data_IF_126013317666
#
_entry.id   IF_126013317666
#
_cell.length_a   1.000
_cell.length_b   1.000
_cell.length_c   1.000
_cell.angle_alpha   90.00
_cell.angle_beta   90.00
_cell.angle_gamma   90.00
#
_symmetry.space_group_name_H-M   'P 1'
#
loop_
_entity.id
_entity.type
_entity.pdbx_description
1 polymer ?
#
# COMPACT_ATOMS: atom_id res chain seq x y z
N UNK A 1 -9.29 0.47 -18.33
CA UNK A 1 -8.27 1.34 -17.62
C UNK A 1 -8.12 0.97 -16.17
N UNK A 2 -7.16 2.09 -15.40
CA UNK A 2 -6.79 1.96 -14.10
C UNK A 2 -6.96 3.30 -13.05
N UNK A 3 -7.93 3.26 -12.01
CA UNK A 3 -8.09 4.34 -11.46
C UNK A 3 -7.78 4.27 -10.31
N UNK A 4 -7.58 5.25 -9.06
CA UNK A 4 -6.84 5.41 -8.19
C UNK A 4 -8.24 5.94 -7.02
N UNK A 5 -8.67 5.42 -6.43
CA UNK A 5 -9.65 5.52 -5.30
C UNK A 5 -9.71 4.40 -4.32
N UNK A 6 -9.72 4.76 -3.02
CA UNK A 6 -9.59 4.14 -2.09
C UNK A 6 -10.71 2.95 -1.38
N UNK A 7 -11.90 3.36 -1.68
CA UNK A 7 -13.18 2.39 -1.84
C UNK A 7 -13.57 1.23 -2.56
N UNK A 8 -14.51 0.65 -2.83
CA UNK A 8 -14.66 -0.44 -4.06
C UNK A 8 -15.98 0.71 -4.66
N UNK A 9 -16.42 1.83 -4.41
CA UNK A 9 -17.09 2.51 -5.32
C UNK A 9 -16.46 3.94 -5.01
N UNK A 10 -17.33 4.62 -5.97
CA UNK A 10 -16.99 6.19 -5.81
C UNK A 10 -17.96 6.96 -4.73
N UNK A 11 -17.95 8.53 -4.67
CA UNK A 11 -18.77 8.76 -3.65
C UNK A 11 -20.19 8.59 -4.17
N UNK A 12 -20.38 8.81 -5.74
CA UNK A 12 -21.77 8.77 -6.25
C UNK A 12 -22.75 7.53 -5.99
N UNK A 13 -21.59 6.43 -5.55
CA UNK A 13 -21.98 5.21 -5.29
C UNK A 13 -21.85 4.14 -6.32
N UNK A 14 -21.02 4.16 -7.53
CA UNK A 14 -21.02 3.84 -8.61
C UNK A 14 -19.48 2.14 -8.02
N UNK A 15 -19.74 1.32 -8.79
CA UNK A 15 -18.89 0.41 -8.31
C UNK A 15 -17.74 0.44 -9.34
N UNK A 16 -16.45 0.36 -8.45
CA UNK A 16 -15.65 0.89 -9.41
C UNK A 16 -15.47 -0.45 -10.70
N UNK A 17 -15.38 -1.93 -9.90
CA UNK A 17 -15.05 -2.71 -10.84
C UNK A 17 -16.64 -3.06 -12.02
N UNK A 18 -17.38 -3.03 -11.35
CA UNK A 18 -18.42 -2.87 -12.48
C UNK A 18 -18.77 -1.94 -13.54
N UNK A 19 -18.01 -0.42 -13.41
CA UNK A 19 -18.25 0.48 -14.04
C UNK A 19 -16.84 0.76 -15.19
N UNK A 20 -17.25 1.38 -15.93
CA UNK A 20 -16.60 1.61 -17.26
C UNK A 20 -15.60 2.62 -16.99
N UNK A 21 -14.51 2.82 -17.45
CA UNK A 21 -13.20 3.66 -16.82
C UNK A 21 -13.61 5.04 -16.95
N UNK A 22 -14.33 5.66 -18.48
CA UNK A 22 -14.33 6.81 -19.15
C UNK A 22 -15.60 7.43 -17.80
N UNK A 23 -16.72 6.92 -17.80
CA UNK A 23 -17.71 6.83 -16.47
C UNK A 23 -16.69 7.07 -15.19
N UNK A 24 -16.43 6.20 -14.55
CA UNK A 24 -15.63 6.74 -13.01
C UNK A 24 -14.67 7.74 -12.99
N UNK A 25 -14.05 8.34 -14.16
CA UNK A 25 -13.04 8.89 -13.88
C UNK A 25 -13.74 10.50 -14.30
N UNK A 26 -15.05 10.56 -14.16
CA UNK A 26 -15.65 11.64 -13.85
C UNK A 26 -16.25 12.26 -12.37
N UNK A 27 -17.23 11.07 -11.39
CA UNK A 27 -16.89 10.84 -10.62
C UNK A 27 -15.98 11.83 -9.37
N UNK A 28 -16.88 12.70 -8.61
CA UNK A 28 -16.22 13.72 -8.22
C UNK A 28 -15.63 13.00 -6.95
N UNK A 29 -14.48 12.95 -5.89
CA UNK A 29 -14.28 13.30 -5.11
C UNK A 29 -14.54 13.94 -3.96
N UNK A 30 -14.60 13.96 -2.62
CA UNK A 30 -14.71 14.72 -1.42
C UNK A 30 -14.04 16.37 -2.16
N UNK A 31 -13.22 16.82 -2.13
CA UNK A 31 -12.32 17.91 -2.55
C UNK A 31 -13.07 18.38 -3.57
N UNK A 32 -13.83 17.68 -4.38
CA UNK A 32 -14.13 17.90 -5.52
C UNK A 32 -13.65 18.17 -7.12
N UNK A 33 -12.22 17.25 -6.89
CA UNK A 33 -11.80 16.79 -8.20
C UNK A 33 -12.33 15.83 -8.30
N UNK A 34 -11.54 14.95 -9.53
CA UNK A 34 -12.47 13.84 -10.11
C UNK A 34 -11.92 12.30 -9.86
N UNK A 35 -12.16 11.12 -9.69
CA UNK A 35 -11.24 10.24 -9.32
C UNK A 35 -10.25 10.13 -10.89
N UNK A 36 -8.72 9.89 -10.50
CA UNK A 36 -7.55 10.07 -11.35
C UNK A 36 -7.51 8.34 -11.96
N UNK A 37 -7.00 8.41 -12.87
CA UNK A 37 -6.62 7.41 -13.57
C UNK A 37 -4.91 7.36 -12.76
N UNK A 38 -4.50 5.97 -12.98
CA UNK A 38 -3.45 5.86 -12.13
C UNK A 38 -2.18 6.41 -12.61
N UNK A 39 -2.69 6.37 -14.36
CA UNK A 39 -1.56 6.83 -14.86
C UNK A 39 -1.51 8.85 -14.76
N UNK A 40 -2.17 9.15 -14.44
CA UNK A 40 -2.07 10.97 -13.78
C UNK A 40 -1.78 10.82 -12.05
N UNK A 41 -1.84 9.60 -11.85
CA UNK A 41 -1.55 10.19 -9.86
C UNK A 41 -0.17 9.54 -10.23
N UNK A 42 0.60 8.94 -11.20
CA UNK A 42 1.80 8.10 -11.01
C UNK A 42 2.79 9.64 -11.06
N UNK A 43 1.99 10.40 -12.76
CA UNK A 43 2.53 11.48 -13.27
C UNK A 43 2.62 12.79 -12.31
N UNK A 44 1.72 13.14 -11.09
CA UNK A 44 2.01 13.46 -10.59
C UNK A 44 3.03 13.20 -9.46
N UNK A 45 2.95 12.53 -8.67
CA UNK A 45 3.86 11.94 -7.70
C UNK A 45 5.43 11.46 -8.15
N UNK A 46 5.57 11.64 -9.47
CA UNK A 46 6.95 11.66 -10.00
C UNK A 46 7.23 12.81 -9.88
N UNK A 47 6.69 13.78 -9.59
CA UNK A 47 7.16 15.01 -9.54
C UNK A 47 8.14 15.53 -8.20
N UNK A 48 7.72 14.82 -7.22
CA UNK A 48 7.64 14.91 -5.79
C UNK A 48 8.65 14.23 -5.21
N UNK A 49 9.42 13.84 -5.71
CA UNK A 49 11.09 13.21 -5.22
C UNK A 49 11.49 14.51 -4.11
N UNK A 50 11.94 13.55 -3.13
CA UNK A 50 12.40 12.27 -2.70
C UNK A 50 10.66 10.71 -2.43
N UNK A 51 9.98 11.61 -1.82
CA UNK A 51 8.94 11.07 -2.29
C UNK A 51 8.67 9.63 -2.58
N UNK A 52 7.98 9.10 -1.36
CA UNK A 52 7.74 7.38 -2.07
C UNK A 52 6.43 7.40 -2.23
N UNK A 53 5.67 6.63 -3.19
CA UNK A 53 4.40 6.17 -3.43
C UNK A 53 3.91 4.36 -3.22
N UNK A 54 2.97 4.53 -2.09
CA UNK A 54 2.90 3.02 -1.73
C UNK A 54 1.69 3.05 -1.99
N UNK A 55 1.50 1.80 -3.34
CA UNK A 55 0.03 1.93 -3.87
C UNK A 55 -0.39 0.12 -3.56
N UNK A 56 -1.55 0.79 -2.93
CA UNK A 56 -2.14 -0.53 -2.63
C UNK A 56 -3.12 -1.07 -3.69
N UNK A 57 -2.98 -2.45 -4.24
CA UNK A 57 -3.47 -3.20 -5.54
C UNK A 57 -4.88 -3.95 -4.45
N UNK A 58 -6.25 -3.29 -4.86
CA UNK A 58 -7.41 -3.81 -4.29
C UNK A 58 -7.85 -5.02 -4.69
N UNK A 59 -8.11 -5.90 -3.67
CA UNK A 59 -8.14 -6.85 -4.57
C UNK A 59 -9.50 -7.39 -5.41
N UNK A 60 -9.73 -7.97 -6.18
CA UNK A 60 -10.87 -7.71 -7.43
C UNK A 60 -11.31 -9.27 -7.18
N UNK A 61 -12.55 -9.42 -7.75
CA UNK A 61 -13.49 -10.39 -7.66
C UNK A 61 -13.21 -11.60 -7.89
N UNK A 62 -12.32 -11.92 -8.61
CA UNK A 62 -11.68 -13.46 -9.50
C UNK A 62 -10.44 -12.93 -8.93
N UNK A 63 -9.55 -14.59 -9.58
CA UNK A 63 -7.78 -14.45 -9.44
C UNK A 63 -7.73 -14.05 -10.64
N UNK A 64 -8.38 -14.03 -11.86
CA UNK A 64 -8.00 -13.55 -13.30
C UNK A 64 -8.07 -12.12 -13.15
N UNK A 65 -9.11 -11.09 -12.84
CA UNK A 65 -8.62 -10.09 -12.67
C UNK A 65 -7.30 -8.97 -11.56
N UNK A 66 -7.32 -10.29 -10.35
CA UNK A 66 -6.36 -9.79 -9.64
C UNK A 66 -4.68 -9.77 -10.35
N UNK A 67 -4.55 -11.07 -11.23
CA UNK A 67 -3.15 -11.26 -12.27
C UNK A 67 -3.16 -9.92 -12.70
N UNK A 68 -4.24 -9.93 -13.64
CA UNK A 68 -4.36 -8.45 -14.63
C UNK A 68 -4.34 -6.86 -14.64
N UNK A 69 -4.91 -7.33 -12.77
CA UNK A 69 -4.55 -6.11 -12.09
C UNK A 69 -3.21 -5.76 -11.99
N UNK A 70 -2.37 -6.63 -11.18
CA UNK A 70 -1.09 -6.49 -10.99
C UNK A 70 0.15 -6.24 -12.65
N UNK A 71 -0.28 -7.10 -13.11
CA UNK A 71 0.31 -7.33 -14.73
C UNK A 71 0.50 -5.40 -15.35
N UNK A 72 -0.91 -5.04 -14.58
CA UNK A 72 -1.33 -3.33 -15.35
C UNK A 72 -0.59 -2.45 -14.76
N UNK A 73 -0.81 -2.46 -13.44
CA UNK A 73 0.00 -1.64 -12.33
C UNK A 73 1.74 -2.00 -12.56
N UNK A 74 2.25 -2.97 -12.22
CA UNK A 74 3.41 -2.97 -12.49
C UNK A 74 4.18 -2.90 -14.33
N UNK A 75 3.65 -2.96 -15.24
CA UNK A 75 3.82 -2.77 -16.38
C UNK A 75 3.93 -0.93 -16.66
N UNK A 76 2.57 -0.43 -15.67
CA UNK A 76 2.71 1.25 -15.85
C UNK A 76 3.64 1.82 -15.54
N UNK A 77 3.66 1.14 -13.79
CA UNK A 77 5.33 1.69 -13.18
C UNK A 77 6.48 1.56 -13.93
N UNK A 78 6.79 0.34 -14.71
CA UNK A 78 7.66 0.52 -15.51
C UNK A 78 8.10 1.64 -16.63
N UNK A 79 7.20 1.31 -17.47
CA UNK A 79 6.99 1.87 -18.75
C UNK A 79 7.16 3.63 -18.20
N UNK A 80 6.68 4.37 -17.36
CA UNK A 80 6.71 5.29 -16.79
C UNK A 80 8.29 5.34 -16.13
N UNK A 81 9.04 4.92 -15.95
CA UNK A 81 10.25 4.33 -14.77
C UNK A 81 10.46 4.84 -13.70
N UNK A 82 9.54 4.33 -13.41
CA UNK A 82 9.10 4.60 -11.55
C UNK A 82 9.29 3.86 -10.54
N UNK A 83 10.14 2.58 -10.76
CA UNK A 83 10.28 1.86 -9.86
C UNK A 83 11.19 2.04 -9.10
N UNK A 84 11.59 2.69 -8.80
CA UNK A 84 12.39 3.51 -7.30
C UNK A 84 11.78 4.34 -6.63
N UNK A 85 10.58 4.84 -6.87
CA UNK A 85 9.85 5.33 -6.54
C UNK A 85 8.52 5.31 -6.25
N UNK A 86 8.18 3.76 -5.99
CA UNK A 86 7.21 2.95 -5.57
C UNK A 86 7.09 1.85 -5.13
N UNK A 87 6.31 1.93 -4.03
CA UNK A 87 6.02 0.38 -2.99
C UNK A 87 4.80 0.10 -3.52
N UNK A 88 4.61 -1.46 -3.03
CA UNK A 88 3.05 -2.11 -3.20
C UNK A 88 2.92 -2.56 -2.01
N UNK A 89 1.26 -2.69 -1.75
CA UNK A 89 1.21 -3.28 -1.03
C UNK A 89 -0.56 -4.08 -1.08
N UNK A 90 -0.77 -5.52 -0.88
CA UNK A 90 -2.01 -5.81 -1.04
C UNK A 90 -2.03 -6.63 0.32
N UNK A 91 -3.91 -6.85 0.06
CA UNK A 91 -4.50 -7.73 1.21
C UNK A 91 -4.48 -9.27 0.59
N UNK A 92 -4.30 -9.30 -0.98
CA UNK A 92 -4.34 -10.64 -1.51
C UNK A 92 -2.73 -11.43 -1.67
N UNK A 93 -2.82 -12.72 -1.21
CA UNK A 93 -1.35 -12.84 -0.98
C UNK A 93 -0.98 -13.54 -2.79
N UNK A 94 -2.42 -13.97 -3.32
CA UNK A 94 -2.10 -13.69 -5.30
C UNK A 94 -1.48 -12.76 -5.90
N UNK A 95 -2.37 -11.31 -5.07
CA UNK A 95 -1.89 -9.93 -5.62
C UNK A 95 -0.42 -9.56 -5.92
N UNK A 96 0.07 -9.86 -4.38
CA UNK A 96 1.61 -9.14 -3.99
C UNK A 96 2.35 -10.17 -4.50
N UNK A 97 2.30 -11.63 -4.63
CA UNK A 97 3.33 -12.84 -5.33
C UNK A 97 3.14 -12.81 -6.60
N UNK A 98 2.39 -12.25 -7.49
CA UNK A 98 2.18 -11.87 -8.60
C UNK A 98 3.14 -10.59 -8.62
N UNK A 99 3.12 -9.72 -8.03
CA UNK A 99 3.64 -8.53 -8.40
C UNK A 99 5.19 -8.91 -8.33
N UNK A 100 5.81 -9.63 -7.28
CA UNK A 100 7.15 -10.23 -7.07
C UNK A 100 7.47 -11.02 -8.18
N UNK A 101 6.35 -11.80 -8.58
CA UNK A 101 7.03 -12.46 -10.03
C UNK A 101 7.26 -11.77 -11.16
N UNK A 102 6.22 -10.46 -11.40
CA UNK A 102 6.75 -9.83 -12.55
C UNK A 102 7.63 -9.03 -12.52
N UNK A 103 7.98 -8.36 -10.75
CA UNK A 103 9.39 -7.58 -10.87
C UNK A 103 9.96 -8.21 -9.55
N UNK A 104 10.97 -8.99 -9.75
CA UNK A 104 11.65 -9.74 -8.58
C UNK A 104 12.31 -8.68 -7.31
N UNK A 105 12.60 -7.46 -8.05
CA UNK A 105 13.37 -6.31 -7.24
C UNK A 105 12.27 -5.45 -6.84
N UNK A 106 10.78 -5.39 -7.26
CA UNK A 106 9.82 -4.76 -6.38
C UNK A 106 9.71 -4.54 -5.02
N UNK A 107 9.55 -3.69 -4.40
CA UNK A 107 9.37 -4.00 -2.80
C UNK A 107 7.60 -4.19 -2.87
N UNK A 108 7.50 -5.19 -1.89
CA UNK A 108 5.90 -5.42 -1.86
C UNK A 108 5.79 -5.67 0.06
N UNK A 109 4.96 -5.29 0.30
CA UNK A 109 4.27 -5.58 1.68
C UNK A 109 2.92 -6.17 1.68
N UNK A 110 2.65 -6.93 2.16
CA UNK A 110 1.65 -7.46 2.81
C UNK A 110 1.05 -7.15 4.08
N UNK A 111 -0.58 -7.12 3.96
CA UNK A 111 -1.73 -6.52 4.54
C UNK A 111 -2.38 -7.23 5.21
N UNK A 112 -2.62 -8.28 4.90
CA UNK A 112 -3.98 -9.02 5.59
C UNK A 112 -3.37 -9.30 7.25
N UNK A 113 -2.50 -9.21 7.33
CA UNK A 113 -1.93 -9.55 9.24
C UNK A 113 -1.81 -11.31 9.27
N UNK A 114 -2.17 -12.13 8.79
CA UNK A 114 -2.18 -13.58 8.79
C UNK A 114 -1.43 -14.42 8.70
N UNK A 115 -0.03 -13.79 8.33
CA UNK A 115 1.02 -14.69 8.07
C UNK A 115 1.94 -14.09 8.64
N UNK A 116 2.94 -14.80 9.28
CA UNK A 116 4.09 -14.40 10.11
C UNK A 116 5.42 -13.75 9.07
N UNK A 117 6.15 -12.77 9.88
CA UNK A 117 7.47 -13.08 8.86
C UNK A 117 8.27 -13.64 8.52
N UNK A 118 7.77 -15.13 8.99
CA UNK A 118 9.31 -15.93 8.13
C UNK A 118 8.65 -16.46 6.98
N UNK A 119 7.03 -16.17 6.99
CA UNK A 119 6.25 -17.31 6.19
C UNK A 119 6.45 -16.01 5.26
N UNK A 120 6.43 -15.03 5.24
CA UNK A 120 6.36 -13.59 4.32
C UNK A 120 7.73 -13.76 3.85
N UNK A 121 8.81 -13.93 4.38
CA UNK A 121 10.05 -13.76 3.93
C UNK A 121 10.11 -14.74 2.62
N UNK A 122 10.24 -16.01 3.15
CA UNK A 122 9.59 -17.17 2.24
C UNK A 122 8.96 -17.17 0.74
N UNK A 123 7.91 -16.33 0.73
CA UNK A 123 6.81 -15.57 -0.45
C UNK A 123 7.69 -14.85 -1.18
N UNK A 124 8.72 -14.38 -0.23
CA UNK A 124 9.93 -13.18 -1.11
C UNK A 124 9.08 -11.79 -1.06
N UNK A 125 8.33 -11.90 0.02
CA UNK A 125 8.08 -10.13 0.50
C UNK A 125 8.97 -9.42 1.02
N UNK A 126 9.60 -7.98 1.10
CA UNK A 126 9.81 -7.31 1.09
C UNK A 126 9.62 -6.54 2.37
N UNK A 127 8.52 -6.89 3.35
CA UNK A 127 8.20 -6.26 4.18
C UNK A 127 6.41 -6.63 4.68
N UNK A 128 5.99 -6.61 5.96
CA UNK A 128 4.59 -6.06 6.10
C UNK A 128 4.19 -4.83 6.74
N UNK A 129 3.18 -4.93 6.70
CA UNK A 129 2.05 -3.26 6.20
C UNK A 129 0.92 -3.91 7.31
N UNK A 130 1.16 -4.27 8.29
CA UNK A 130 -0.18 -5.20 9.45
C UNK A 130 -1.09 -3.44 10.37
N UNK A 131 -1.93 -3.77 10.50
CA UNK A 131 -2.95 -3.26 11.73
C UNK A 131 -2.51 -3.28 12.54
N UNK A 132 -2.45 -2.32 13.62
CA UNK A 132 -1.96 -2.13 14.91
C UNK A 132 -2.13 -2.82 15.46
N UNK A 133 -3.43 -3.59 15.88
CA UNK A 133 -3.67 -4.66 16.86
C UNK A 133 -2.68 -6.47 16.34
N UNK A 134 -3.01 -6.63 15.38
CA UNK A 134 -1.79 -7.69 14.77
C UNK A 134 -0.24 -7.41 15.46
N UNK A 135 -0.14 -6.12 15.19
CA UNK A 135 1.62 -6.40 15.78
C UNK A 135 1.43 -5.91 17.19
N UNK A 136 0.59 -5.33 17.86
CA UNK A 136 0.43 -5.36 19.53
C UNK A 136 -0.35 -6.74 20.18
N UNK A 137 -0.37 -7.99 19.76
CA UNK A 137 -0.68 -9.13 20.02
C UNK A 137 0.34 -9.83 19.24
N UNK A 138 1.11 -9.93 18.49
CA UNK A 138 2.28 -10.25 17.87
C UNK A 138 3.31 -9.29 18.26
N UNK A 139 3.36 -9.19 19.57
CA UNK A 139 5.31 -8.46 19.98
C UNK A 139 6.31 -8.17 19.74
N UNK A 140 6.73 -9.24 19.29
CA UNK A 140 8.00 -10.07 18.61
C UNK A 140 8.13 -9.64 17.16
N UNK A 141 7.18 -9.20 16.26
CA UNK A 141 6.89 -9.45 14.67
C UNK A 141 7.76 -8.67 14.26
N UNK A 142 7.97 -7.17 15.29
CA UNK A 142 8.44 -6.32 14.66
C UNK A 142 9.81 -6.32 14.50
N UNK A 143 10.15 -7.07 15.66
CA UNK A 143 11.87 -7.83 16.20
C UNK A 143 12.32 -8.67 14.60
N UNK A 144 11.34 -9.85 14.25
CA UNK A 144 11.25 -10.77 13.48
C UNK A 144 11.67 -10.51 12.08
N UNK A 145 10.93 -9.47 12.19
CA UNK A 145 11.05 -9.30 10.26
C UNK A 145 12.08 -8.40 10.43
N UNK A 146 13.12 -7.43 11.11
CA UNK A 146 14.07 -6.86 11.12
C UNK A 146 14.86 -8.13 10.92
N UNK A 147 15.26 -8.31 11.62
CA UNK A 147 15.82 -10.18 11.85
C UNK A 147 15.89 -10.75 10.30
N UNK A 148 14.71 -10.99 9.95
CA UNK A 148 14.67 -11.07 8.42
C UNK A 148 15.19 -10.22 7.53
N UNK A 149 15.45 -8.96 7.67
CA UNK A 149 15.49 -8.39 6.46
C UNK A 149 14.19 -7.38 5.90
N UNK A 150 13.00 -7.56 6.29
CA UNK A 150 11.86 -7.01 6.17
C UNK A 150 11.29 -5.95 6.71
N UNK A 151 11.16 -4.84 6.12
CA UNK A 151 10.58 -3.53 6.58
C UNK A 151 8.99 -4.09 7.42
N UNK A 152 8.86 -3.07 8.24
CA UNK A 152 7.55 -3.15 8.79
C UNK A 152 6.67 -1.70 8.98
N UNK A 153 5.92 -1.54 8.44
CA UNK A 153 4.58 -0.86 8.51
C UNK A 153 3.56 -1.04 9.02
N UNK A 154 2.92 0.10 9.99
CA UNK A 154 1.98 -0.28 10.54
C UNK A 154 0.86 0.60 10.58
N UNK A 155 -0.37 -0.04 10.25
CA UNK A 155 -1.69 1.11 10.18
C UNK A 155 -2.75 0.82 11.08
N UNK A 156 -3.90 1.82 10.92
CA UNK A 156 -3.71 3.17 11.04
C UNK A 156 -3.50 3.81 12.49
N UNK A 157 -2.32 4.36 12.95
CA UNK A 157 -2.08 5.04 14.10
C UNK A 157 -2.33 6.51 14.26
N UNK A 158 -3.06 6.84 15.07
CA UNK A 158 -3.52 7.51 14.98
C UNK A 158 -3.54 8.64 16.54
N UNK A 159 -4.06 7.90 17.59
CA UNK A 159 -3.56 8.55 18.58
C UNK A 159 -1.98 8.74 19.00
N UNK A 160 -1.24 9.35 20.47
CA UNK A 160 -0.11 9.85 20.61
C UNK A 160 0.88 8.71 21.14
N UNK A 161 -0.53 8.40 22.04
CA UNK A 161 0.50 7.45 22.65
C UNK A 161 0.99 5.88 22.24
N UNK A 162 -0.02 5.37 21.06
CA UNK A 162 -0.22 4.80 20.02
C UNK A 162 1.12 4.94 19.10
N UNK A 163 1.53 6.36 18.91
CA UNK A 163 1.72 6.80 17.52
C UNK A 163 3.78 6.60 18.48
N UNK A 164 3.84 6.69 19.61
CA UNK A 164 4.61 6.65 20.48
C UNK A 164 5.53 5.28 20.24
N UNK A 165 4.63 4.10 21.07
CA UNK A 165 4.49 2.86 21.62
C UNK A 165 5.58 2.43 20.01
N UNK A 166 4.64 2.91 18.79
CA UNK A 166 5.04 2.15 17.67
C UNK A 166 7.04 2.85 17.18
N UNK A 167 7.18 3.97 17.52
CA UNK A 167 8.19 4.79 17.28
C UNK A 167 9.31 4.25 18.13
N UNK A 168 9.00 3.36 19.33
CA UNK A 168 9.83 2.89 20.61
C UNK A 168 10.38 1.48 20.20
N UNK A 169 9.14 0.65 19.39
CA UNK A 169 8.74 -0.80 18.81
C UNK A 169 9.68 -0.47 17.33
N UNK A 170 10.64 0.89 16.96
CA UNK A 170 11.26 0.95 16.01
C UNK A 170 10.67 0.40 14.60
N UNK A 171 9.20 0.40 13.91
CA UNK A 171 8.27 0.34 12.73
C UNK A 171 9.10 1.45 12.03
N UNK A 172 9.37 1.20 11.03
CA UNK A 172 10.18 1.50 9.72
C UNK A 172 9.01 2.34 9.06
N UNK A 173 7.80 2.04 9.17
CA UNK A 173 6.82 3.17 8.38
C UNK A 173 5.56 3.35 9.45
N UNK A 174 4.91 4.58 9.77
CA UNK A 174 3.37 4.70 10.40
C UNK A 174 2.15 5.03 9.74
N UNK A 175 1.72 4.33 9.26
CA UNK A 175 0.33 4.91 8.32
C UNK A 175 -0.55 5.96 9.43
N UNK A 176 -0.57 7.06 9.25
CA UNK A 176 -1.19 8.01 10.09
C UNK A 176 -2.02 8.92 9.33
N UNK A 177 -3.25 9.06 9.78
CA UNK A 177 -4.30 10.24 9.70
C UNK A 177 -3.84 11.62 9.93
N UNK A 178 -2.79 11.76 11.38
CA UNK A 178 -2.27 12.81 12.27
C UNK A 178 -0.81 13.28 11.88
N UNK A 179 0.05 13.34 10.56
CA UNK A 179 1.20 13.56 9.91
C UNK A 179 2.39 14.25 10.77
N UNK A 180 1.63 15.70 11.15
CA UNK A 180 2.31 16.39 12.34
C UNK A 180 2.68 15.88 13.48
N UNK A 181 1.48 15.36 14.39
CA UNK A 181 1.48 15.20 15.38
C UNK A 181 2.62 13.49 15.07
N UNK A 182 2.86 13.06 14.34
CA UNK A 182 3.76 11.97 14.53
C UNK A 182 5.03 12.95 14.07
N UNK A 183 5.27 13.75 13.28
CA UNK A 183 6.53 14.91 12.97
C UNK A 183 6.70 15.11 14.17
N UNK A 184 5.95 15.28 14.97
CA UNK A 184 6.24 16.24 16.37
C UNK A 184 6.64 15.69 17.19
N UNK A 185 6.45 14.30 17.57
CA UNK A 185 6.97 12.98 18.27
C UNK A 185 8.44 12.34 18.03
N UNK A 186 8.67 12.78 16.49
CA UNK A 186 10.04 12.32 15.73
C UNK A 186 11.08 13.44 16.07
N UNK A 187 10.93 14.33 16.52
CA UNK A 187 11.64 15.40 17.16
C UNK A 187 11.95 15.44 18.75
N UNK A 188 11.17 14.84 19.71
CA UNK A 188 11.73 14.11 21.10
C UNK A 188 13.07 13.60 21.49
#
# INVERSE_FOLDING_TARGET
GLVVNHDPKTLDGLKIEETDFKTITKSKLKNGETVPSLKDYLKAGKKLKPMILVLELKTQSTPERNIELAKKVVGMVKSMKMEGQVEYIAFSNLVGTEIIRLDPNAKVAYLNGDKTPAELKELGYTGLDYHQKVLKNNKSWIREAHDLGLTVNVWTVNKADDLQYFIDEAADFITTNEPELLLDLLKK
#
